data_IF_337659542257
#
_entry.id   IF_337659542257
#
_cell.length_a   1.000
_cell.length_b   1.000
_cell.length_c   1.000
_cell.angle_alpha   90.00
_cell.angle_beta   90.00
_cell.angle_gamma   90.00
#
_symmetry.space_group_name_H-M   'P 1'
#
loop_
_entity.id
_entity.type
_entity.pdbx_description
1 polymer ?
#
# COMPACT_ATOMS: atom_id res chain seq x y z
N UNK A 1 9.65 13.10 4.42
CA UNK A 1 10.25 11.46 4.15
C UNK A 1 9.24 11.60 3.44
N UNK A 2 9.27 10.89 1.57
CA UNK A 2 8.08 10.40 1.09
C UNK A 2 8.65 9.28 0.34
N UNK A 3 8.04 7.73 0.07
CA UNK A 3 8.16 6.61 -0.73
C UNK A 3 8.11 7.52 -1.94
N UNK A 4 9.61 7.16 -2.69
CA UNK A 4 9.93 7.33 -4.25
C UNK A 4 8.55 6.98 -4.97
N UNK A 5 8.25 7.57 -6.31
CA UNK A 5 7.14 7.10 -6.74
C UNK A 5 7.45 5.17 -7.72
N UNK A 6 8.49 5.15 -7.98
CA UNK A 6 9.04 3.87 -8.49
C UNK A 6 8.83 2.96 -6.94
N UNK A 7 8.85 3.06 -5.82
CA UNK A 7 9.19 2.18 -4.88
C UNK A 7 7.52 2.24 -4.40
N UNK A 8 6.57 2.72 -4.43
CA UNK A 8 5.37 2.74 -4.98
C UNK A 8 4.84 1.82 -6.17
N UNK A 9 5.21 2.15 -7.25
CA UNK A 9 4.80 1.44 -8.39
C UNK A 9 5.01 -0.21 -8.21
N UNK A 10 6.39 -0.80 -7.03
CA UNK A 10 7.08 -2.21 -7.21
C UNK A 10 5.90 -2.73 -5.71
N UNK A 11 5.38 -1.45 -4.83
CA UNK A 11 4.43 -2.39 -4.44
C UNK A 11 3.64 -2.96 -4.88
N UNK A 12 2.54 -1.82 -5.52
CA UNK A 12 1.62 -2.47 -6.07
C UNK A 12 2.07 -3.09 -7.24
N UNK A 13 2.65 -3.96 -7.70
CA UNK A 13 3.24 -4.78 -8.82
C UNK A 13 3.29 -5.97 -7.48
N UNK A 14 3.95 -6.01 -6.41
CA UNK A 14 3.87 -7.37 -5.80
C UNK A 14 2.27 -7.40 -5.04
N UNK A 15 1.89 -6.48 -4.63
CA UNK A 15 0.31 -6.73 -4.32
C UNK A 15 -0.21 -7.22 -5.48
N UNK A 16 -0.18 -7.19 -6.61
CA UNK A 16 -1.26 -7.77 -7.60
C UNK A 16 -0.43 -8.83 -8.05
N UNK A 17 1.17 -9.36 -8.03
CA UNK A 17 1.72 -10.64 -8.24
C UNK A 17 0.92 -11.57 -7.25
N UNK A 18 1.16 -11.01 -5.52
CA UNK A 18 0.48 -11.75 -5.02
C UNK A 18 -1.03 -12.11 -4.59
N UNK A 19 -1.57 -11.59 -5.73
CA UNK A 19 -3.16 -11.20 -5.58
C UNK A 19 -4.00 -10.92 -4.02
N UNK A 20 -2.99 -10.26 -3.38
CA UNK A 20 -3.47 -9.81 -2.12
C UNK A 20 -4.89 -9.63 -1.71
N UNK A 21 -5.51 -9.49 -1.01
CA UNK A 21 -6.77 -9.15 -0.45
C UNK A 21 -6.55 -8.51 0.84
N UNK A 22 -5.79 -8.40 1.68
CA UNK A 22 -5.58 -7.92 3.32
C UNK A 22 -4.17 -7.69 3.30
N UNK A 23 -4.30 -6.06 3.72
CA UNK A 23 -2.86 -6.20 3.75
C UNK A 23 -2.79 -4.71 5.00
N UNK A 24 -1.38 -4.76 5.54
CA UNK A 24 -0.65 -3.84 6.93
C UNK A 24 -0.13 -3.20 6.35
N UNK A 25 -0.22 -1.84 7.04
CA UNK A 25 0.69 -0.79 6.62
C UNK A 25 0.92 -0.15 7.77
N UNK A 26 2.37 -0.31 8.29
CA UNK A 26 3.05 0.39 9.59
C UNK A 26 3.87 1.26 9.61
N UNK A 27 3.57 2.47 9.82
CA UNK A 27 3.64 3.60 9.88
C UNK A 27 3.99 4.37 8.46
N UNK A 28 2.50 4.59 8.62
CA UNK A 28 1.88 6.25 7.64
C UNK A 28 2.56 6.99 7.97
N UNK A 29 2.91 7.88 6.67
CA UNK A 29 2.98 9.56 7.02
C UNK A 29 2.23 10.18 6.49
N UNK A 30 1.99 10.45 5.20
CA UNK A 30 1.06 11.55 4.67
C UNK A 30 0.17 10.51 3.67
N UNK A 31 0.41 9.46 3.76
CA UNK A 31 -0.41 7.88 3.05
C UNK A 31 0.12 7.53 1.60
N UNK A 32 0.90 7.91 1.22
CA UNK A 32 1.35 7.65 -0.50
C UNK A 32 1.46 6.35 -0.64
N UNK A 33 2.08 5.56 -0.27
CA UNK A 33 2.94 4.30 -0.04
C UNK A 33 1.19 3.52 0.20
N UNK A 34 0.34 4.13 1.54
CA UNK A 34 -1.06 3.69 1.71
C UNK A 34 -1.83 3.62 0.20
N UNK A 35 -1.73 4.30 -0.18
CA UNK A 35 -3.15 4.18 -1.21
C UNK A 35 -2.15 4.07 -2.93
N UNK A 36 -0.81 3.49 -2.80
CA UNK A 36 -0.11 2.61 -4.27
C UNK A 36 -0.94 1.51 -3.50
N UNK A 37 -0.78 0.69 -2.55
CA UNK A 37 -1.11 -0.76 -1.79
C UNK A 37 -2.76 -0.56 -2.08
N UNK A 38 -3.64 0.42 -1.68
CA UNK A 38 -5.04 0.56 -1.72
C UNK A 38 -5.54 0.62 -3.18
N UNK A 39 -5.51 1.29 -4.15
CA UNK A 39 -5.16 1.13 -5.72
C UNK A 39 -4.84 -0.22 -6.39
N UNK A 40 -3.94 -0.91 -5.82
CA UNK A 40 -3.84 -2.50 -6.23
C UNK A 40 -4.37 -3.21 -5.75
N UNK A 41 -5.11 -2.88 -4.78
CA UNK A 41 -6.12 -4.06 -4.14
C UNK A 41 -7.07 -4.79 -5.41
N UNK A 42 -8.12 -5.74 -4.73
CA UNK A 42 -9.76 -5.80 -5.42
C UNK A 42 -10.17 -5.07 -4.91
N UNK A 43 -11.46 -4.75 -5.67
CA UNK A 43 -12.74 -3.88 -5.04
C UNK A 43 -12.84 -5.01 -3.62
N UNK A 44 -13.00 -5.50 -3.54
CA UNK A 44 -13.08 -6.54 -1.73
C UNK A 44 -12.40 -6.43 -1.08
N UNK A 45 -10.97 -5.48 -1.30
CA UNK A 45 -9.72 -5.73 -0.18
C UNK A 45 -9.64 -4.70 0.66
N UNK A 46 -8.98 -4.66 1.67
CA UNK A 46 -8.90 -4.30 2.71
C UNK A 46 -7.30 -3.90 3.40
N UNK A 47 -7.23 -2.70 3.66
CA UNK A 47 -6.18 -2.24 3.92
C UNK A 47 -6.24 -1.48 5.40
N UNK A 48 -5.49 -2.38 6.55
CA UNK A 48 -5.00 -1.80 7.47
C UNK A 48 -4.00 -1.02 8.18
N UNK A 49 -3.96 -0.06 8.71
CA UNK A 49 -3.18 0.94 8.72
C UNK A 49 -2.51 1.42 10.34
N UNK A 50 -1.74 1.69 10.66
CA UNK A 50 -1.20 2.60 11.58
C UNK A 50 -0.62 4.06 11.34
N UNK A 51 -1.01 4.73 11.68
CA UNK A 51 -0.62 5.89 11.62
C UNK A 51 0.80 6.55 12.78
N UNK A 52 1.72 6.89 11.90
CA UNK A 52 3.14 7.02 12.75
C UNK A 52 3.30 8.86 12.17
N UNK A 53 3.21 9.33 13.85
CA UNK A 53 2.87 11.34 13.50
C UNK A 53 4.40 11.70 13.89
#
# INVERSE_FOLDING_TARGET
MAVPPEEGRFISLLVRAINAKRTIEIGVFTGYSLLATALALPKDGKVSFSLSL
#
